data_IF_752222916034
#
_entry.id   IF_752222916034
#
_cell.length_a   1.000
_cell.length_b   1.000
_cell.length_c   1.000
_cell.angle_alpha   90.00
_cell.angle_beta   90.00
_cell.angle_gamma   90.00
#
_symmetry.space_group_name_H-M   'P 1'
#
loop_
_entity.id
_entity.type
_entity.pdbx_description
1 polymer ?
#
# COMPACT_ATOMS: atom_id res chain seq x y z
N UNK A 1 -10.93 -9.00 12.22
CA UNK A 1 -11.16 -8.58 10.87
C UNK A 1 -9.96 -8.40 10.20
N UNK A 2 -8.95 -9.42 9.58
CA UNK A 2 -7.87 -9.00 9.22
C UNK A 2 -8.14 -7.99 7.92
N UNK A 3 -6.58 -7.19 7.69
CA UNK A 3 -7.06 -6.35 6.43
C UNK A 3 -6.85 -6.92 4.89
N UNK A 4 -6.78 -7.96 5.07
CA UNK A 4 -6.85 -8.76 3.40
C UNK A 4 -8.53 -9.56 3.60
N UNK A 5 -8.84 -9.76 4.51
CA UNK A 5 -10.40 -10.28 4.61
C UNK A 5 -11.27 -8.36 4.82
N UNK A 6 -11.09 -7.62 5.41
CA UNK A 6 -11.47 -6.14 4.62
C UNK A 6 -11.49 -5.69 3.46
N UNK A 7 -10.15 -5.98 2.75
CA UNK A 7 -10.21 -5.58 1.33
C UNK A 7 -10.87 -6.81 0.27
N UNK A 8 -11.36 -7.57 0.66
CA UNK A 8 -11.70 -8.71 0.03
C UNK A 8 -13.27 -8.45 0.46
N UNK A 9 -13.80 -7.58 1.25
CA UNK A 9 -15.21 -7.24 1.71
C UNK A 9 -15.49 -6.12 0.89
N UNK A 10 -14.45 -5.25 0.75
CA UNK A 10 -14.77 -4.24 0.14
C UNK A 10 -14.57 -3.93 -1.53
N UNK A 11 -13.94 -4.16 -1.84
CA UNK A 11 -13.82 -4.82 -3.13
C UNK A 11 -15.00 -5.84 -4.03
N UNK A 12 -15.39 -6.09 -3.26
CA UNK A 12 -17.20 -6.74 -3.28
C UNK A 12 -17.83 -6.10 -3.10
N UNK A 13 -18.06 -4.99 -2.15
CA UNK A 13 -18.65 -4.20 -1.88
C UNK A 13 -18.57 -2.89 -3.15
N UNK A 14 -17.59 -2.27 -3.40
CA UNK A 14 -17.26 -1.34 -4.51
C UNK A 14 -17.87 -2.04 -6.18
N UNK A 15 -17.62 -3.38 -5.84
CA UNK A 15 -18.10 -3.67 -7.20
C UNK A 15 -19.57 -4.02 -7.35
N UNK A 16 -20.54 -3.97 -6.71
CA UNK A 16 -21.74 -4.35 -5.91
C UNK A 16 -22.22 -2.41 -6.36
N UNK A 17 -21.64 -1.64 -6.18
CA UNK A 17 -22.17 -0.48 -5.97
C UNK A 17 -21.80 0.53 -7.13
N UNK A 18 -20.83 0.22 -8.01
CA UNK A 18 -20.17 0.47 -9.44
C UNK A 18 -18.94 1.59 -9.03
N UNK A 19 -18.73 1.57 -7.52
CA UNK A 19 -17.59 2.24 -7.20
C UNK A 19 -16.12 2.15 -8.02
N UNK A 20 -15.99 2.38 -9.38
CA UNK A 20 -14.77 1.84 -9.92
C UNK A 20 -13.70 2.77 -9.55
N UNK A 21 -13.37 3.34 -9.09
CA UNK A 21 -12.05 3.83 -8.57
C UNK A 21 -11.79 3.07 -7.20
N UNK A 22 -12.86 3.29 -6.41
CA UNK A 22 -12.38 2.82 -5.07
C UNK A 22 -11.99 0.80 -5.61
N UNK A 23 -13.09 0.34 -6.45
CA UNK A 23 -12.84 -1.24 -6.74
C UNK A 23 -10.99 -1.24 -7.57
N UNK A 24 -10.62 -0.27 -8.18
CA UNK A 24 -9.33 -0.31 -9.01
C UNK A 24 -8.44 -0.11 -7.88
N UNK A 25 -8.49 0.59 -7.16
CA UNK A 25 -7.36 1.30 -5.97
C UNK A 25 -7.41 -0.21 -4.85
N UNK A 26 -8.33 -1.13 -4.54
CA UNK A 26 -8.38 -2.20 -4.09
C UNK A 26 -7.99 -3.22 -4.70
N UNK A 27 -7.98 -3.11 -5.77
CA UNK A 27 -7.34 -4.48 -6.64
C UNK A 27 -5.75 -4.15 -6.66
N UNK A 28 -5.47 -3.01 -7.16
CA UNK A 28 -4.18 -2.92 -7.17
C UNK A 28 -3.25 -3.04 -6.00
N UNK A 29 -4.31 -2.88 -4.69
CA UNK A 29 -3.45 -3.28 -3.03
C UNK A 29 -2.65 -4.43 -3.06
N UNK A 30 -4.18 -4.87 -2.96
CA UNK A 30 -4.35 -7.08 -3.56
C UNK A 30 -3.22 -7.40 -3.88
N UNK A 31 -3.21 -7.07 -5.52
CA UNK A 31 -2.17 -7.76 -6.09
C UNK A 31 -0.49 -7.27 -5.65
N UNK A 32 -0.08 -6.30 -4.72
CA UNK A 32 1.18 -5.68 -4.30
C UNK A 32 0.88 -6.56 -3.22
N UNK A 33 0.16 -6.91 -2.33
CA UNK A 33 0.26 -7.98 -1.13
C UNK A 33 0.51 -8.92 -2.11
N UNK A 34 -0.27 -9.90 -3.02
CA UNK A 34 0.07 -11.00 -3.76
C UNK A 34 1.40 -11.05 -4.23
N UNK A 35 2.16 -9.94 -4.84
CA UNK A 35 3.19 -9.85 -5.42
C UNK A 35 4.26 -9.88 -3.74
N UNK A 36 3.69 -9.21 -3.10
CA UNK A 36 5.14 -9.22 -1.86
C UNK A 36 5.04 -10.70 -1.11
N UNK A 37 4.12 -11.41 -1.28
CA UNK A 37 4.03 -13.05 -0.66
C UNK A 37 4.54 -13.63 -1.61
N UNK A 38 4.46 -13.80 -2.59
CA UNK A 38 5.85 -14.40 -3.80
C UNK A 38 6.98 -13.98 -3.80
N UNK A 39 7.22 -12.70 -3.34
CA UNK A 39 8.50 -12.30 -2.97
C UNK A 39 9.42 -13.03 -1.69
N UNK A 40 8.39 -13.10 -0.96
CA UNK A 40 8.39 -13.41 0.36
C UNK A 40 8.44 -14.89 0.45
N UNK A 41 7.90 -16.04 -0.18
CA UNK A 41 7.92 -17.00 -0.11
C UNK A 41 6.90 -17.61 0.93
N UNK A 42 6.01 -16.43 1.50
CA UNK A 42 4.56 -17.15 2.85
C UNK A 42 3.50 -15.79 2.62
N UNK A 43 2.64 -16.57 3.23
CA UNK A 43 1.51 -15.59 3.41
C UNK A 43 2.15 -14.47 4.11
N UNK A 44 1.61 -13.11 4.28
CA UNK A 44 1.68 -11.55 4.69
C UNK A 44 0.64 -11.91 5.92
N UNK A 45 1.33 -11.40 7.41
CA UNK A 45 0.38 -11.10 8.45
C UNK A 45 -0.13 -9.68 7.98
N UNK A 46 -0.91 -8.92 8.92
CA UNK A 46 -1.49 -7.81 8.65
C UNK A 46 -0.44 -6.85 9.09
N UNK A 47 0.53 -6.96 9.85
CA UNK A 47 2.02 -6.16 9.86
C UNK A 47 2.61 -5.61 8.68
N UNK A 48 3.17 -6.94 8.30
CA UNK A 48 3.46 -6.87 6.72
C UNK A 48 2.53 -6.56 5.77
N UNK A 49 1.22 -6.36 5.65
CA UNK A 49 0.36 -5.73 4.48
C UNK A 49 0.27 -4.34 4.99
N UNK A 50 0.41 -3.89 6.32
CA UNK A 50 0.43 -2.57 6.70
C UNK A 50 1.61 -1.87 5.96
N UNK A 51 3.23 -2.83 5.79
CA UNK A 51 4.04 -1.80 5.32
C UNK A 51 4.22 -2.03 3.85
N UNK A 52 3.42 -3.17 3.07
CA UNK A 52 2.80 -2.71 1.42
C UNK A 52 2.50 -1.70 1.09
N UNK A 53 1.14 -1.99 1.84
CA UNK A 53 0.05 -0.09 1.71
C UNK A 53 0.76 0.59 2.02
N UNK A 54 1.32 1.65 2.87
CA UNK A 54 2.20 2.14 3.45
C UNK A 54 3.10 2.62 2.02
N UNK A 55 4.08 1.27 1.78
CA UNK A 55 4.97 1.73 0.62
C UNK A 55 4.19 1.90 -0.70
N UNK A 56 3.16 1.98 -0.84
CA UNK A 56 2.41 2.05 -1.76
C UNK A 56 1.46 3.43 -2.07
N UNK A 57 1.32 4.10 -0.65
CA UNK A 57 0.91 5.34 -0.50
C UNK A 57 1.95 6.15 -0.80
N UNK A 58 3.31 5.95 -0.01
CA UNK A 58 4.25 6.56 -0.36
C UNK A 58 4.70 6.58 -2.05
N UNK A 59 4.31 5.81 -2.54
CA UNK A 59 5.11 6.00 -4.10
C UNK A 59 3.81 6.97 -4.70
N UNK A 60 2.72 6.91 -4.72
CA UNK A 60 1.69 7.98 -5.20
C UNK A 60 2.01 9.19 -4.42
N UNK A 61 2.44 9.74 -3.19
CA UNK A 61 2.72 10.67 -2.73
C UNK A 61 3.63 11.21 -3.89
N UNK A 62 4.82 10.77 -3.56
CA UNK A 62 5.91 10.90 -4.94
C UNK A 62 5.20 11.57 -6.19
N UNK A 63 4.66 10.51 -6.79
CA UNK A 63 3.90 10.72 -8.05
C UNK A 63 3.21 12.41 -7.84
N UNK A 64 2.21 12.42 -6.87
CA UNK A 64 1.90 13.81 -7.11
C UNK A 64 3.19 15.01 -7.27
N UNK A 65 3.58 14.94 -6.30
CA UNK A 65 4.55 15.94 -6.36
C UNK A 65 5.68 16.35 -7.71
N UNK A 66 5.56 14.56 -8.92
CA UNK A 66 6.19 14.75 -9.91
C UNK A 66 4.76 15.23 -10.66
N UNK A 67 3.86 15.40 -10.80
CA UNK A 67 2.75 15.65 -11.88
C UNK A 67 2.35 17.15 -11.21
N UNK A 68 2.39 17.09 -10.10
CA UNK A 68 2.33 18.82 -10.04
C UNK A 68 3.34 20.08 -10.53
N UNK A 69 4.68 19.28 -10.49
CA UNK A 69 5.44 20.31 -11.49
C UNK A 69 5.08 20.04 -12.57
N UNK A 70 4.69 19.25 -13.48
CA UNK A 70 3.96 18.93 -14.75
C UNK A 70 2.63 19.71 -14.89
N UNK A 71 2.25 20.08 -14.44
CA UNK A 71 0.76 21.30 -14.27
C UNK A 71 -0.18 20.04 -14.42
N UNK A 72 -0.29 18.80 -13.95
CA UNK A 72 -1.41 17.85 -14.14
C UNK A 72 -2.60 17.32 -13.18
N UNK A 73 -3.11 18.61 -13.01
CA UNK A 73 -4.05 18.74 -11.87
C UNK A 73 -5.01 17.31 -11.80
N UNK A 74 -5.50 17.08 -13.08
CA UNK A 74 -6.58 15.94 -12.98
C UNK A 74 -5.79 14.34 -12.57
N UNK A 75 -4.70 14.32 -12.97
CA UNK A 75 -3.76 13.49 -12.18
C UNK A 75 -3.57 13.43 -10.93
N UNK A 76 -3.14 14.38 -10.20
CA UNK A 76 -3.06 15.02 -8.87
C UNK A 76 -3.95 14.88 -7.94
N UNK A 77 -5.34 14.80 -8.28
CA UNK A 77 -6.68 14.83 -7.95
C UNK A 77 -7.06 13.62 -8.08
N UNK A 78 -6.83 13.11 -8.80
CA UNK A 78 -7.18 11.39 -8.97
C UNK A 78 -5.95 10.41 -8.28
N UNK A 79 -4.92 10.52 -7.91
CA UNK A 79 -4.10 10.24 -6.89
C UNK A 79 -4.28 10.67 -5.55
N UNK A 80 -4.53 11.57 -4.95
CA UNK A 80 -5.11 12.31 -3.90
C UNK A 80 -6.54 11.34 -3.63
N UNK A 81 -7.04 10.67 -4.19
CA UNK A 81 -8.31 9.67 -3.75
C UNK A 81 -8.27 8.45 -3.65
N UNK A 82 -7.05 8.00 -4.18
CA UNK A 82 -6.46 6.58 -4.21
C UNK A 82 -5.96 6.79 -2.73
N UNK A 83 -5.03 7.65 -2.75
CA UNK A 83 -4.34 8.29 -1.04
C UNK A 83 -4.92 7.54 -0.25
N UNK A 84 -6.67 8.52 -0.36
CA UNK A 84 -7.37 8.49 0.88
C UNK A 84 -8.02 6.84 0.59
N UNK A 85 -8.08 6.03 -0.19
CA UNK A 85 -8.74 4.81 0.34
C UNK A 85 -7.83 4.26 0.39
N UNK A 86 -6.63 4.38 0.11
CA UNK A 86 -5.10 3.58 0.95
C UNK A 86 -4.95 3.27 2.23
N UNK A 87 -5.00 4.79 2.34
CA UNK A 87 -5.08 5.48 4.40
C UNK A 87 -6.40 5.18 4.69
N UNK A 88 -7.26 4.88 4.13
CA UNK A 88 -8.20 3.83 5.50
C UNK A 88 -7.96 2.26 5.73
N UNK A 89 -6.95 1.46 5.35
CA UNK A 89 -6.88 0.31 5.75
C UNK A 89 -5.53 0.49 6.45
N UNK A 90 -4.83 1.55 7.00
CA UNK A 90 -3.53 1.98 7.82
C UNK A 90 -4.05 2.33 8.96
N UNK A 91 -3.20 2.38 10.29
CA UNK A 91 -3.67 2.60 11.39
C UNK A 91 -3.67 4.34 11.27
N UNK A 92 -4.60 4.79 12.17
CA UNK A 92 -4.67 6.29 12.28
C UNK A 92 -3.40 7.03 13.24
N UNK A 93 -2.41 5.96 13.51
CA UNK A 93 -1.67 6.80 14.17
C UNK A 93 -0.40 6.80 13.39
N UNK A 94 -0.34 6.39 12.64
CA UNK A 94 0.83 6.39 10.97
C UNK A 94 0.77 8.11 10.61
N UNK A 95 1.25 8.88 11.10
CA UNK A 95 1.81 9.95 10.69
C UNK A 95 3.08 9.99 10.02
N UNK A 96 3.11 10.16 9.42
CA UNK A 96 4.50 10.19 8.15
C UNK A 96 5.88 9.50 9.01
N UNK A 97 6.05 10.06 9.85
CA UNK A 97 7.34 10.08 10.45
C UNK A 97 7.50 8.73 11.59
N UNK A 98 6.40 8.05 12.24
CA UNK A 98 6.26 6.89 12.83
C UNK A 98 5.94 5.53 12.11
N UNK A 99 5.59 5.67 10.70
CA UNK A 99 5.74 4.59 10.10
C UNK A 99 7.48 4.52 9.31
N UNK A 100 7.67 5.68 9.22
CA UNK A 100 8.91 5.64 8.34
C UNK A 100 10.01 4.67 9.33
N UNK A 101 10.14 4.99 10.67
CA UNK A 101 10.92 4.44 11.37
C UNK A 101 10.24 2.51 11.68
N UNK A 102 8.85 2.31 11.67
CA UNK A 102 8.33 0.86 11.68
C UNK A 102 9.17 0.00 10.11
N UNK A 103 9.17 0.99 9.01
CA UNK A 103 9.81 0.53 7.83
C UNK A 103 11.11 0.18 7.94
N UNK A 104 11.85 1.32 8.07
CA UNK A 104 13.46 0.88 8.22
C UNK A 104 13.32 -0.37 9.33
N UNK A 105 12.78 -0.64 10.55
CA UNK A 105 12.65 -2.03 11.07
C UNK A 105 12.32 -3.40 10.23
N UNK A 106 11.53 -3.19 9.85
CA UNK A 106 11.37 -4.51 8.66
C UNK A 106 12.20 -4.71 7.85
N UNK A 107 12.70 -3.59 7.08
CA UNK A 107 13.86 -3.27 5.97
C UNK A 107 14.96 -3.97 6.32
N UNK A 108 15.24 -3.16 7.60
CA UNK A 108 16.43 -4.18 8.56
C UNK A 108 16.43 -5.89 8.54
N UNK A 109 14.71 -6.34 8.79
CA UNK A 109 14.79 -7.91 9.02
C UNK A 109 15.29 -8.01 7.79
N UNK A 110 14.91 -7.88 7.03
CA UNK A 110 14.13 -8.43 5.58
C UNK A 110 15.72 -8.36 4.43
N UNK A 111 16.49 -6.91 5.09
CA UNK A 111 17.86 -6.88 4.09
C UNK A 111 18.63 -7.99 4.88
N UNK A 112 18.72 -7.93 6.22
CA UNK A 112 19.72 -9.01 6.98
C UNK A 112 19.37 -10.33 6.60
N UNK A 113 18.60 -10.82 6.05
CA UNK A 113 18.16 -12.12 5.36
C UNK A 113 18.70 -12.03 4.09
N UNK A 114 18.84 -11.18 3.38
CA UNK A 114 19.40 -10.84 2.11
C UNK A 114 20.63 -10.95 1.63
N UNK A 115 21.73 -10.78 2.68
CA UNK A 115 23.27 -10.42 3.19
C UNK A 115 24.06 -11.59 3.26
N UNK A 116 23.30 -12.79 3.68
CA UNK A 116 24.16 -13.87 4.16
C UNK A 116 23.97 -14.93 2.94
N UNK A 117 23.53 -15.00 1.86
CA UNK A 117 23.42 -15.90 0.90
C UNK A 117 24.37 -15.34 -0.46
N UNK A 118 24.92 -14.48 -0.21
CA UNK A 118 26.21 -13.91 -0.73
C UNK A 118 27.71 -14.23 -0.43
N UNK A 119 28.34 -15.49 -0.03
CA UNK A 119 29.47 -15.95 0.10
C UNK A 119 29.77 -17.47 -0.02
#
# INVERSE_FOLDING_TARGET
MSIKDMLNQDMKAALKAGEKERLSVIRMAKSAILYAEKEKLHELDDDEIIEVLFRETKKRKKDIEEYERLGKTETVESLKKEIAILSSYLPQQLTDEEVEELVRQTIIEIGASSIKDTG
#
